data_IF_381940141642
#
_entry.id   IF_381940141642
#
_cell.length_a   1.000
_cell.length_b   1.000
_cell.length_c   1.000
_cell.angle_alpha   90.00
_cell.angle_beta   90.00
_cell.angle_gamma   90.00
#
_symmetry.space_group_name_H-M   'P 1'
#
loop_
_entity.id
_entity.type
_entity.pdbx_description
1 polymer ?
#
# COMPACT_ATOMS: atom_id res chain seq x y z
N UNK A 1 23.40 -4.78 3.74
CA UNK A 1 22.88 -5.98 4.10
C UNK A 1 24.00 -7.31 4.19
N UNK A 2 24.26 -8.25 4.67
CA UNK A 2 25.14 -9.66 4.41
C UNK A 2 24.44 -10.59 3.50
N UNK A 3 25.37 -11.27 2.45
CA UNK A 3 25.26 -11.83 1.49
C UNK A 3 23.94 -13.31 2.45
N UNK A 4 23.99 -13.47 3.83
CA UNK A 4 23.18 -14.37 4.68
C UNK A 4 21.75 -13.96 4.48
N UNK A 5 21.61 -12.92 4.58
CA UNK A 5 20.15 -12.02 4.95
C UNK A 5 19.36 -12.11 3.31
N UNK A 6 20.08 -12.09 2.23
CA UNK A 6 20.07 -12.20 0.81
C UNK A 6 19.10 -13.24 0.88
N UNK A 7 20.02 -14.08 0.83
CA UNK A 7 19.86 -15.60 0.84
C UNK A 7 18.42 -16.06 1.87
N UNK A 8 18.41 -15.62 2.25
CA UNK A 8 17.14 -16.30 3.46
C UNK A 8 15.80 -15.19 3.30
N UNK A 9 16.20 -14.26 2.39
CA UNK A 9 14.64 -13.94 1.53
C UNK A 9 14.40 -14.52 0.97
N UNK A 10 15.38 -14.50 -0.52
CA UNK A 10 14.68 -15.51 -1.54
C UNK A 10 14.37 -16.36 -1.14
N UNK A 11 14.80 -17.11 -0.25
CA UNK A 11 13.87 -18.40 -0.05
C UNK A 11 12.74 -18.54 0.53
N UNK A 12 12.25 -17.64 1.32
CA UNK A 12 11.10 -17.08 1.80
C UNK A 12 9.96 -17.20 0.96
N UNK A 13 10.20 -15.94 -0.20
CA UNK A 13 9.84 -15.60 -1.47
C UNK A 13 9.24 -16.69 -2.08
N UNK A 14 9.89 -17.83 -2.59
CA UNK A 14 9.31 -19.03 -3.01
C UNK A 14 8.03 -19.22 -2.78
N UNK A 15 7.30 -19.30 -1.91
CA UNK A 15 6.37 -19.56 -1.40
C UNK A 15 5.05 -18.30 -1.28
N UNK A 16 5.28 -17.09 -1.56
CA UNK A 16 4.87 -16.24 -2.33
C UNK A 16 4.61 -15.84 -3.76
N UNK A 17 3.40 -15.75 -3.79
CA UNK A 17 2.96 -15.27 -5.35
C UNK A 17 1.94 -14.23 -4.58
N UNK A 18 1.91 -13.21 -5.89
CA UNK A 18 0.67 -12.13 -6.42
C UNK A 18 -0.21 -12.57 -7.23
N UNK A 19 -1.39 -12.72 -6.43
CA UNK A 19 -2.94 -12.56 -6.78
C UNK A 19 -3.18 -11.57 -8.16
N UNK A 20 -2.27 -11.76 -9.29
CA UNK A 20 -2.60 -10.74 -10.41
C UNK A 20 -3.97 -10.54 -11.16
N UNK A 21 -4.29 -11.70 -10.91
CA UNK A 21 -5.66 -11.98 -11.59
C UNK A 21 -6.73 -11.95 -10.62
N UNK A 22 -6.60 -11.54 -9.48
CA UNK A 22 -7.94 -10.79 -8.65
C UNK A 22 -8.83 -10.33 -9.12
N UNK A 23 -10.00 -10.00 -9.04
CA UNK A 23 -10.85 -8.68 -9.99
C UNK A 23 -10.73 -7.89 -9.40
N UNK A 24 -10.04 -7.25 -7.96
CA UNK A 24 -9.78 -6.28 -7.49
C UNK A 24 -9.03 -5.44 -8.15
N UNK A 25 -8.00 -5.96 -9.05
CA UNK A 25 -6.70 -5.39 -10.21
C UNK A 25 -7.56 -4.56 -11.10
N UNK A 26 -8.47 -5.32 -11.56
CA UNK A 26 -9.29 -4.77 -12.74
C UNK A 26 -10.33 -4.00 -12.04
N UNK A 27 -10.85 -3.74 -10.79
CA UNK A 27 -11.65 -2.47 -10.22
C UNK A 27 -10.65 -1.09 -10.15
N UNK A 28 -9.29 -1.38 -9.76
CA UNK A 28 -8.66 -0.42 -8.94
C UNK A 28 -8.47 0.03 -10.41
N UNK A 29 -8.06 -0.14 -11.54
CA UNK A 29 -7.57 0.22 -13.14
C UNK A 29 -8.79 1.40 -13.23
N UNK A 30 -9.99 1.29 -12.88
CA UNK A 30 -11.07 2.30 -13.11
C UNK A 30 -10.46 3.86 -12.23
N UNK A 31 -9.83 3.66 -11.19
CA UNK A 31 -9.20 4.74 -10.20
C UNK A 31 -7.82 5.27 -10.63
N UNK A 32 -8.23 5.73 -11.79
CA UNK A 32 -6.49 6.28 -12.39
C UNK A 32 -6.05 7.01 -11.35
N UNK A 33 -6.33 7.95 -10.71
CA UNK A 33 -6.05 8.91 -9.56
C UNK A 33 -5.66 8.29 -8.31
N UNK A 34 -6.27 7.03 -8.04
CA UNK A 34 -5.36 6.70 -6.89
C UNK A 34 -4.01 6.23 -6.82
N UNK A 35 -3.38 6.75 -5.85
CA UNK A 35 -1.92 6.89 -5.45
C UNK A 35 -1.37 5.55 -4.95
N UNK A 36 -2.55 4.94 -4.27
CA UNK A 36 -1.63 3.52 -3.80
C UNK A 36 -1.67 2.64 -4.30
N UNK A 37 -0.34 1.91 -3.70
CA UNK A 37 -0.34 0.33 -4.16
C UNK A 37 -1.09 -0.70 -3.38
N UNK A 38 -1.28 -1.05 -4.40
CA UNK A 38 -2.05 -2.47 -3.91
C UNK A 38 -1.58 -3.69 -4.58
N UNK A 39 -1.11 -4.66 -3.09
CA UNK A 39 -0.39 -5.80 -3.40
C UNK A 39 -1.28 -6.98 -2.97
N UNK A 40 -2.09 -7.77 -3.68
CA UNK A 40 -2.61 -9.13 -3.10
C UNK A 40 -2.22 -10.38 -3.10
N UNK A 41 -1.46 -10.96 -2.03
CA UNK A 41 -0.51 -12.30 -1.69
C UNK A 41 -0.97 -13.49 -0.97
N UNK A 42 -0.97 -14.61 -1.72
CA UNK A 42 -0.66 -15.81 -0.96
C UNK A 42 0.12 -15.88 -0.82
N UNK A 43 0.45 -16.82 0.43
CA UNK A 43 1.72 -17.62 1.31
C UNK A 43 0.95 -18.66 1.61
N UNK A 44 2.17 -19.79 0.92
CA UNK A 44 1.85 -21.13 1.12
C UNK A 44 2.30 -21.69 2.42
N UNK A 45 3.18 -20.36 3.11
CA UNK A 45 3.33 -20.62 4.99
C UNK A 45 2.59 -20.62 6.01
N UNK A 46 2.62 -21.10 7.13
CA UNK A 46 1.68 -21.19 8.15
C UNK A 46 1.60 -19.67 8.46
N UNK A 47 0.47 -19.01 8.97
CA UNK A 47 0.43 -17.48 9.60
C UNK A 47 1.42 -17.71 10.97
N UNK A 48 2.10 -16.90 11.14
CA UNK A 48 2.73 -16.49 12.19
C UNK A 48 2.48 -15.21 12.59
N UNK A 49 1.86 -14.36 12.58
CA UNK A 49 1.50 -13.27 13.13
C UNK A 49 2.09 -11.98 12.13
N UNK A 50 2.71 -11.37 13.76
CA UNK A 50 3.24 -10.01 13.26
C UNK A 50 4.81 -10.30 11.96
N UNK A 51 5.31 -11.24 12.32
CA UNK A 51 6.18 -11.57 11.02
C UNK A 51 6.14 -12.38 9.91
N UNK A 52 4.51 -12.89 9.59
CA UNK A 52 4.11 -13.25 8.31
C UNK A 52 3.66 -11.41 7.65
N UNK A 53 2.92 -10.48 8.65
CA UNK A 53 2.78 -9.01 8.15
C UNK A 53 4.31 -8.61 7.49
N UNK A 54 5.32 -8.77 8.13
CA UNK A 54 6.36 -8.20 7.78
C UNK A 54 7.19 -8.71 6.55
N UNK A 55 7.25 -9.78 6.46
CA UNK A 55 7.54 -10.38 5.42
C UNK A 55 6.81 -10.34 4.04
N UNK A 56 5.43 -10.35 4.08
CA UNK A 56 4.52 -9.62 2.99
C UNK A 56 4.65 -8.03 2.62
N UNK A 57 4.83 -7.13 3.10
CA UNK A 57 5.25 -6.01 3.24
C UNK A 57 6.69 -5.91 2.34
N UNK A 58 7.87 -6.57 2.71
CA UNK A 58 9.08 -6.96 1.82
C UNK A 58 8.34 -7.19 0.24
N UNK A 59 8.04 -8.34 0.22
CA UNK A 59 7.27 -8.66 -1.17
C UNK A 59 6.81 -7.84 -1.25
N UNK A 60 5.52 -6.76 -1.48
CA UNK A 60 4.67 -6.18 -2.04
C UNK A 60 6.02 -4.82 -2.07
N UNK A 61 7.16 -4.31 -1.48
CA UNK A 61 7.57 -3.36 -2.06
C UNK A 61 8.52 -3.89 -3.08
N UNK A 62 8.76 -5.08 -3.29
CA UNK A 62 10.07 -5.94 -4.33
C UNK A 62 8.57 -6.28 -5.63
N UNK A 63 7.30 -6.17 -5.47
CA UNK A 63 6.31 -6.34 -6.56
C UNK A 63 6.72 -5.11 -6.85
N UNK A 64 6.27 -3.86 -6.35
CA UNK A 64 5.97 -2.39 -6.49
C UNK A 64 7.01 -2.05 -7.58
N UNK A 65 8.03 -2.44 -7.08
CA UNK A 65 9.46 -1.93 -7.76
C UNK A 65 9.02 -2.56 -9.22
N UNK A 66 9.07 -3.61 -9.37
CA UNK A 66 9.11 -4.48 -10.38
C UNK A 66 8.19 -3.71 -11.19
N UNK A 67 7.30 -3.62 -11.01
CA UNK A 67 6.21 -2.75 -12.12
C UNK A 67 6.57 -1.50 -12.27
N UNK A 68 7.27 -0.03 -11.21
CA UNK A 68 8.20 0.82 -11.76
C UNK A 68 9.18 0.76 -12.27
N UNK A 69 9.89 -0.30 -12.12
CA UNK A 69 10.62 -0.32 -13.09
C UNK A 69 10.38 -0.56 -14.60
N UNK A 70 9.60 -1.71 -14.58
CA UNK A 70 8.74 -1.78 -16.62
C UNK A 70 8.20 -1.03 -16.84
N UNK A 71 7.66 0.01 -15.93
CA UNK A 71 7.08 1.34 -16.67
C UNK A 71 8.29 2.25 -17.16
N UNK A 72 9.24 2.66 -16.52
CA UNK A 72 10.10 3.42 -16.41
C UNK A 72 10.76 2.97 -17.98
N UNK A 73 11.29 1.47 -18.01
CA UNK A 73 12.45 0.80 -19.11
C UNK A 73 11.24 1.26 -21.08
N UNK A 74 9.87 1.36 -20.58
CA UNK A 74 9.12 1.73 -22.03
C UNK A 74 9.20 3.29 -22.04
N UNK A 75 9.15 4.03 -21.49
CA UNK A 75 9.64 5.27 -21.71
C UNK A 75 10.65 6.16 -22.00
N UNK A 76 11.82 4.98 -21.25
CA UNK A 76 13.11 5.75 -21.82
C UNK A 76 13.61 5.11 -23.35
N UNK A 77 13.05 3.68 -23.53
CA UNK A 77 13.80 3.08 -24.20
C UNK A 77 12.56 2.67 -25.68
N UNK A 78 11.57 3.13 -25.53
CA UNK A 78 10.71 2.80 -26.84
C UNK A 78 10.50 1.48 -27.18
N UNK A 79 11.56 0.52 -26.39
CA UNK A 79 11.79 -1.22 -26.99
C UNK A 79 12.22 -1.98 -25.50
N UNK A 80 11.41 -2.75 -25.12
CA UNK A 80 11.74 -3.69 -24.01
C UNK A 80 13.40 -4.36 -23.93
N UNK A 81 13.67 -3.39 -23.21
CA UNK A 81 15.56 -3.31 -23.01
C UNK A 81 15.27 -3.90 -21.67
N UNK A 82 16.30 -4.89 -20.81
CA UNK A 82 16.78 -5.56 -19.88
C UNK A 82 17.37 -4.31 -19.15
N UNK A 83 16.86 -3.52 -18.27
CA UNK A 83 17.13 -2.94 -17.06
C UNK A 83 18.16 -3.10 -15.86
N UNK A 84 19.36 -2.92 -16.00
CA UNK A 84 20.11 -3.17 -14.83
C UNK A 84 19.21 -3.23 -13.65
N UNK A 85 19.44 -4.29 -12.74
CA UNK A 85 19.19 -4.32 -11.68
C UNK A 85 19.49 -3.05 -10.67
N UNK A 86 20.35 -2.58 -10.74
CA UNK A 86 20.96 -1.43 -9.84
C UNK A 86 20.48 -0.28 -10.17
N UNK A 87 19.46 0.11 -11.17
CA UNK A 87 19.00 1.36 -11.62
C UNK A 87 17.34 1.94 -11.22
N UNK A 88 16.89 1.21 -10.40
CA UNK A 88 15.27 0.79 -10.09
C UNK A 88 14.90 -0.21 -8.63
N UNK A 89 16.17 -0.09 -8.19
CA UNK A 89 15.71 -0.65 -6.41
C UNK A 89 15.82 0.41 -5.63
N UNK A 90 14.83 1.15 -4.67
CA UNK A 90 14.31 1.57 -3.47
C UNK A 90 15.23 1.17 -2.60
N UNK A 91 16.10 2.02 -2.37
CA UNK A 91 16.34 1.42 -1.13
C UNK A 91 15.64 0.73 0.43
N UNK A 92 15.69 -0.64 0.45
CA UNK A 92 15.23 -1.10 2.03
C UNK A 92 15.33 -1.96 3.02
N UNK A 93 15.25 -0.71 3.92
CA UNK A 93 15.47 -2.25 4.92
C UNK A 93 14.78 -2.18 6.05
N UNK A 94 14.34 -3.22 5.97
CA UNK A 94 12.75 -4.07 6.64
C UNK A 94 12.71 -4.25 8.21
N UNK A 95 14.47 -3.65 8.20
CA UNK A 95 14.44 -3.88 10.20
C UNK A 95 14.08 -2.69 10.74
N UNK A 96 13.81 -1.57 9.76
CA UNK A 96 13.51 -0.35 10.48
C UNK A 96 11.96 -0.10 10.30
N UNK A 97 11.44 -1.28 9.35
CA UNK A 97 10.02 -1.39 9.58
C UNK A 97 9.13 -1.90 10.88
N UNK A 98 8.67 -1.08 11.68
CA UNK A 98 8.20 -1.47 13.06
C UNK A 98 6.10 -0.96 12.54
N UNK A 99 5.61 -2.53 12.77
CA UNK A 99 4.27 -2.27 12.78
C UNK A 99 3.94 -2.40 14.05
N UNK A 100 2.38 -2.07 14.11
CA UNK A 100 1.26 -2.19 15.33
C UNK A 100 0.14 -2.83 14.72
N UNK A 101 -0.54 -3.11 15.56
CA UNK A 101 -1.65 -3.94 15.40
C UNK A 101 -2.85 -2.87 15.43
N UNK A 102 -3.75 -2.73 14.51
CA UNK A 102 -4.95 -2.00 14.56
C UNK A 102 -6.49 -2.95 14.45
N UNK A 103 -7.10 -1.76 14.63
CA UNK A 103 -8.92 -2.38 14.49
C UNK A 103 -8.97 -2.15 13.13
N UNK A 104 -9.30 -3.02 12.66
CA UNK A 104 -9.87 -3.28 11.29
C UNK A 104 -11.17 -1.96 10.40
N UNK A 105 -11.97 -1.38 12.04
CA UNK A 105 -13.03 -0.47 11.89
C UNK A 105 -12.20 0.24 11.53
N UNK A 106 -11.11 0.72 12.38
CA UNK A 106 -9.63 1.93 12.08
C UNK A 106 -9.38 2.05 10.48
N UNK A 107 -8.75 1.09 10.03
CA UNK A 107 -8.33 1.24 9.08
C UNK A 107 -9.69 1.44 7.53
N UNK A 108 -10.97 1.16 8.05
CA UNK A 108 -11.71 1.42 7.39
C UNK A 108 -12.47 2.07 7.75
N UNK A 109 -11.97 3.46 8.23
CA UNK A 109 -13.36 3.94 8.91
C UNK A 109 -13.68 5.25 7.53
N UNK A 110 -15.00 5.12 7.88
CA UNK A 110 -15.64 6.73 6.89
C UNK A 110 -16.02 7.41 7.12
N UNK A 111 -15.52 8.85 7.24
CA UNK A 111 -15.45 10.21 8.14
C UNK A 111 -16.78 10.78 6.84
N UNK A 112 -17.34 11.50 7.47
CA UNK A 112 -18.47 12.54 7.05
C UNK A 112 -17.81 13.19 6.77
N UNK A 113 -18.35 14.02 5.34
CA UNK A 113 -17.79 14.89 4.51
C UNK A 113 -19.33 16.24 5.26
N UNK A 114 -18.50 17.20 5.89
CA UNK A 114 -19.81 18.19 6.67
C UNK A 114 -19.98 19.24 5.81
N UNK A 115 -19.29 19.46 4.96
CA UNK A 115 -19.40 20.12 3.72
C UNK A 115 -18.01 20.28 2.88
N UNK A 116 -18.86 20.90 1.75
CA UNK A 116 -17.27 21.50 0.75
C UNK A 116 -17.60 22.86 0.35
N UNK A 117 -15.99 23.34 0.49
CA UNK A 117 -16.22 25.11 -0.04
C UNK A 117 -16.23 25.33 -1.50
N UNK A 118 -16.41 26.34 -1.72
CA UNK A 118 -15.94 27.08 -3.60
C UNK A 118 -15.09 26.55 -4.54
N UNK A 119 -13.65 26.36 -3.51
CA UNK A 119 -12.62 25.62 -4.16
C UNK A 119 -12.34 24.04 -4.19
N UNK A 120 -13.35 23.63 -3.16
CA UNK A 120 -13.85 22.07 -3.55
C UNK A 120 -13.06 21.48 -2.12
N UNK A 121 -12.76 22.45 -1.23
CA UNK A 121 -11.90 21.81 -0.13
C UNK A 121 -12.91 20.94 0.71
N UNK A 122 -12.67 19.96 0.93
CA UNK A 122 -13.82 18.90 1.75
C UNK A 122 -13.48 19.29 3.61
N UNK A 123 -14.53 19.39 4.24
CA UNK A 123 -14.39 19.19 5.78
C UNK A 123 -15.20 18.17 6.48
N UNK A 124 -14.12 17.18 7.18
CA UNK A 124 -14.75 16.59 7.98
C UNK A 124 -15.08 16.31 9.61
N UNK A 125 -16.01 15.48 9.80
CA UNK A 125 -16.26 15.49 10.97
C UNK A 125 -15.32 14.21 12.24
N UNK A 126 -13.92 14.58 11.38
CA UNK A 126 -12.67 14.08 12.32
C UNK A 126 -11.24 15.09 12.16
N UNK A 127 -10.26 14.73 12.37
CA UNK A 127 -9.03 15.54 12.43
C UNK A 127 -8.52 14.31 10.93
N UNK A 128 -8.06 15.68 10.56
CA UNK A 128 -7.26 15.29 9.50
C UNK A 128 -5.52 15.31 9.83
N UNK A 129 -4.89 14.18 10.36
CA UNK A 129 -3.31 14.34 10.16
C UNK A 129 -2.19 14.85 9.35
N UNK A 130 -1.72 15.71 10.04
CA UNK A 130 -0.64 16.96 9.73
C UNK A 130 0.60 15.63 9.01
N UNK A 131 1.16 15.66 7.95
CA UNK A 131 2.17 14.75 8.15
C UNK A 131 3.68 15.84 8.04
N UNK A 132 3.53 17.06 7.91
CA UNK A 132 4.49 17.92 8.13
C UNK A 132 4.81 17.13 9.23
N UNK A 133 4.20 16.64 10.31
CA UNK A 133 4.31 16.55 11.92
C UNK A 133 4.65 15.13 12.32
N UNK A 134 4.92 14.58 10.62
CA UNK A 134 5.38 12.71 10.87
C UNK A 134 4.03 11.97 11.29
N UNK A 135 2.73 12.40 11.41
CA UNK A 135 1.45 12.05 11.36
C UNK A 135 1.34 11.12 10.06
N UNK A 136 0.67 9.62 10.52
CA UNK A 136 0.45 9.13 9.22
C UNK A 136 -0.85 9.13 8.72
N UNK A 137 -1.02 9.69 7.15
CA UNK A 137 -2.13 9.67 6.88
C UNK A 137 -3.13 8.43 6.96
N UNK A 138 -4.68 8.57 7.02
CA UNK A 138 -5.90 6.91 7.11
C UNK A 138 -6.18 7.17 5.90
N UNK A 139 -5.81 5.69 5.85
CA UNK A 139 -6.44 5.24 4.26
C UNK A 139 -7.36 5.57 3.66
N UNK A 140 -8.06 5.90 3.94
CA UNK A 140 -9.44 6.90 3.34
C UNK A 140 -8.93 7.91 2.45
N UNK A 141 -8.60 8.81 3.33
CA UNK A 141 -7.48 10.06 3.43
C UNK A 141 -6.86 9.90 1.80
N UNK A 142 -5.98 8.80 2.18
CA UNK A 142 -4.76 8.37 1.08
C UNK A 142 -5.67 8.23 -0.58
N UNK A 143 -6.88 7.16 -0.38
CA UNK A 143 -7.97 6.92 -1.99
C UNK A 143 -8.31 8.32 -1.87
N UNK A 144 -9.06 9.07 -1.25
CA UNK A 144 -9.86 10.16 -2.30
C UNK A 144 -9.40 11.56 -1.66
N UNK A 145 -8.51 11.62 -1.28
CA UNK A 145 -7.92 13.05 -1.16
C UNK A 145 -5.80 12.84 -1.47
N UNK A 146 -5.75 12.29 -2.36
CA UNK A 146 -4.50 12.46 -3.23
C UNK A 146 -4.30 13.76 -3.54
N UNK A 147 -3.23 13.81 -3.76
CA UNK A 147 -2.49 15.37 -4.30
C UNK A 147 -3.36 15.53 -5.83
N UNK A 148 -3.80 16.79 -5.88
CA UNK A 148 -4.18 17.39 -7.38
C UNK A 148 -5.21 16.83 -8.01
N UNK A 149 -6.16 16.73 -6.91
CA UNK A 149 -8.23 16.96 -6.87
C UNK A 149 -8.45 15.18 -7.00
N UNK A 150 -9.13 14.66 -5.95
CA UNK A 150 -9.83 13.85 -6.25
C UNK A 150 -10.74 13.63 -6.74
N UNK A 151 -11.54 13.12 -7.38
CA UNK A 151 -12.59 12.88 -7.82
C UNK A 151 -13.91 11.66 -6.75
N UNK A 152 -13.07 11.04 -5.99
CA UNK A 152 -13.82 10.07 -5.66
C UNK A 152 -14.52 10.36 -4.07
N UNK A 153 -14.92 9.87 -3.43
CA UNK A 153 -15.55 9.93 -2.12
C UNK A 153 -15.86 8.39 -1.30
N UNK A 154 -16.26 8.81 -0.11
CA UNK A 154 -16.99 7.46 0.51
C UNK A 154 -17.27 6.44 0.02
N UNK A 155 -18.64 6.78 -1.58
CA UNK A 155 -19.31 5.33 -1.60
C UNK A 155 -17.85 4.47 -2.68
N UNK A 156 -17.39 5.52 -3.57
CA UNK A 156 -16.08 4.41 -4.39
C UNK A 156 -15.29 3.60 -3.20
N UNK A 157 -14.92 4.31 -1.98
CA UNK A 157 -13.91 4.13 -1.08
C UNK A 157 -14.77 2.49 -0.62
N UNK A 158 -16.14 2.41 -0.14
CA UNK A 158 -16.95 1.33 0.56
C UNK A 158 -16.96 0.25 -0.36
N UNK A 159 -16.99 0.85 -1.85
CA UNK A 159 -17.10 0.10 -3.09
C UNK A 159 -15.78 -0.89 -3.43
N UNK A 160 -14.43 -0.16 -2.99
CA UNK A 160 -13.56 -0.50 -3.72
C UNK A 160 -13.31 -1.73 -2.28
N UNK A 161 -13.30 -1.32 -1.03
CA UNK A 161 -13.17 -2.42 -0.22
C UNK A 161 -14.07 -3.33 0.04
N UNK A 162 -14.91 -3.60 -0.29
CA UNK A 162 -16.35 -4.65 -0.39
C UNK A 162 -15.58 -5.43 -1.42
N UNK A 163 -14.97 -4.81 -3.01
CA UNK A 163 -14.25 -6.25 -3.56
C UNK A 163 -12.97 -6.58 -2.65
N UNK A 164 -12.38 -5.89 -2.27
CA UNK A 164 -10.95 -6.33 -1.58
C UNK A 164 -11.20 -7.14 -0.29
N UNK A 165 -12.53 -6.69 0.24
CA UNK A 165 -12.78 -7.85 1.57
C UNK A 165 -13.93 -8.42 1.35
N UNK A 166 -14.31 -8.99 0.52
CA UNK A 166 -15.75 -9.82 0.27
C UNK A 166 -16.45 -10.79 0.74
N UNK A 167 -15.70 -11.39 2.08
CA UNK A 167 -16.01 -11.71 2.98
C UNK A 167 -16.03 -11.13 4.48
N UNK A 168 -16.26 -9.61 4.06
CA UNK A 168 -16.09 -8.65 5.63
C UNK A 168 -15.10 -8.53 6.50
N UNK A 169 -15.28 -8.02 7.27
CA UNK A 169 -14.04 -7.99 8.25
C UNK A 169 -13.78 -8.14 9.16
N UNK A 170 -14.92 -9.08 10.02
CA UNK A 170 -14.60 -9.87 11.11
C UNK A 170 -13.46 -10.19 11.73
N UNK A 171 -12.79 -11.02 10.80
CA UNK A 171 -11.76 -11.80 10.39
C UNK A 171 -10.07 -11.19 9.90
N UNK A 172 -10.54 -10.08 9.84
CA UNK A 172 -9.30 -9.31 9.60
C UNK A 172 -8.14 -9.46 10.48
N UNK A 173 -6.92 -9.31 10.41
CA UNK A 173 -5.79 -8.74 11.15
C UNK A 173 -4.85 -8.02 10.88
N UNK A 174 -4.86 -6.76 10.78
CA UNK A 174 -4.18 -5.51 10.66
C UNK A 174 -2.92 -5.22 11.33
N UNK A 175 -2.22 -4.68 10.32
CA UNK A 175 -0.86 -4.06 11.08
C UNK A 175 -0.82 -2.41 10.39
N UNK A 176 -0.64 -1.39 10.69
CA UNK A 176 -0.11 -0.34 10.40
C UNK A 176 1.24 -0.12 10.69
N UNK A 177 1.87 0.28 9.63
CA UNK A 177 3.20 0.06 9.59
C UNK A 177 4.05 1.53 9.22
N UNK A 178 5.56 1.83 10.34
CA UNK A 178 6.34 3.27 9.54
C UNK A 178 6.65 2.97 8.72
N UNK A 179 7.03 4.17 8.17
CA UNK A 179 7.26 4.67 6.37
C UNK A 179 8.63 4.39 6.07
N UNK A 180 9.75 4.53 7.38
CA UNK A 180 10.89 5.28 7.25
C UNK A 180 12.56 4.14 6.87
N UNK A 181 11.49 2.79 6.09
CA UNK A 181 11.98 1.58 5.77
C UNK A 181 12.09 1.40 4.40
N UNK A 182 12.18 2.57 3.49
CA UNK A 182 12.03 2.37 2.33
C UNK A 182 12.19 4.05 1.71
N UNK A 183 13.37 4.06 0.70
CA UNK A 183 13.09 5.44 -0.13
C UNK A 183 12.15 5.33 -0.98
N UNK A 184 11.05 4.49 -1.15
CA UNK A 184 9.49 4.77 -1.95
C UNK A 184 8.67 5.62 -1.34
N UNK A 185 8.80 5.88 0.32
CA UNK A 185 7.90 6.74 1.00
C UNK A 185 9.02 8.41 0.97
N UNK A 186 9.95 8.36 0.50
CA UNK A 186 11.08 9.44 0.71
C UNK A 186 10.24 10.70 0.70
N UNK A 187 9.18 10.89 -0.90
CA UNK A 187 9.07 12.01 -1.21
C UNK A 187 7.52 12.52 -0.80
N UNK A 188 6.45 11.42 -0.25
CA UNK A 188 5.76 11.72 0.36
C UNK A 188 5.57 12.05 2.21
N UNK A 189 7.15 11.84 2.73
CA UNK A 189 6.98 13.00 3.71
C UNK A 189 7.22 14.26 3.77
N UNK A 190 8.01 14.73 2.47
CA UNK A 190 8.11 15.96 2.15
C UNK A 190 6.41 17.19 2.67
N UNK A 191 5.45 16.28 1.93
CA UNK A 191 4.41 17.24 2.16
C UNK A 191 2.97 16.96 2.29
N UNK A 192 3.07 15.79 1.99
CA UNK A 192 1.42 15.29 1.91
C UNK A 192 0.98 13.86 2.62
N UNK A 193 2.37 12.90 2.86
CA UNK A 193 2.39 12.16 3.91
C UNK A 193 2.75 10.44 3.02
N UNK A 194 2.48 9.92 4.06
CA UNK A 194 3.03 7.94 3.55
C UNK A 194 2.21 7.68 4.43
N UNK A 195 1.67 6.30 3.95
CA UNK A 195 1.15 5.43 4.98
C UNK A 195 1.56 3.87 4.97
N UNK A 196 1.81 3.08 5.43
CA UNK A 196 1.50 1.36 4.91
C UNK A 196 0.69 0.26 5.85
N UNK A 197 -0.16 -0.32 5.30
CA UNK A 197 -0.86 -1.17 6.11
C UNK A 197 -0.53 -3.04 5.27
N UNK A 198 -0.50 -3.82 6.27
CA UNK A 198 -0.55 -5.05 5.90
C UNK A 198 -2.00 -5.59 6.72
N UNK A 199 -2.60 -6.31 5.61
CA UNK A 199 -3.87 -6.91 6.25
C UNK A 199 -3.94 -8.94 5.99
N UNK A 200 -4.08 -9.61 7.39
CA UNK A 200 -4.42 -11.02 6.64
C UNK A 200 -5.79 -11.14 7.05
N UNK A 201 -5.97 -11.50 5.68
CA UNK A 201 -7.34 -12.17 5.80
C UNK A 201 -7.79 -13.62 5.90
N UNK A 202 -7.99 -13.96 6.88
CA UNK A 202 -8.20 -15.31 7.52
C UNK A 202 -9.27 -16.17 6.41
N UNK A 203 -10.27 -15.61 6.32
CA UNK A 203 -11.32 -16.12 5.61
C UNK A 203 -11.01 -16.25 4.18
N UNK A 204 -9.99 -15.46 3.51
CA UNK A 204 -9.84 -16.03 2.03
C UNK A 204 -8.00 -16.43 2.12
N UNK A 205 -8.32 -16.31 3.31
CA UNK A 205 -6.81 -17.34 3.47
C UNK A 205 -5.03 -15.93 2.53
N UNK A 206 -5.21 -15.17 2.58
CA UNK A 206 -5.14 -14.64 2.12
C UNK A 206 -3.91 -12.91 2.48
N UNK A 207 -3.35 -12.39 2.13
CA UNK A 207 -2.70 -10.55 2.35
C UNK A 207 -3.15 -9.58 1.59
N UNK A 208 -3.19 -8.66 2.09
CA UNK A 208 -3.27 -7.26 1.31
C UNK A 208 -2.25 -6.58 1.64
N UNK A 209 -1.79 -5.95 0.80
CA UNK A 209 -0.90 -4.77 1.36
C UNK A 209 -0.94 -3.64 0.57
N UNK A 210 -1.30 -2.13 1.04
CA UNK A 210 -1.81 -1.32 0.63
C UNK A 210 -0.74 -0.43 1.32
N UNK A 211 -0.25 0.55 0.34
CA UNK A 211 0.91 1.52 0.21
C UNK A 211 0.48 2.90 -0.18
N UNK A 212 1.23 3.80 0.27
CA UNK A 212 0.79 5.13 -0.08
C UNK A 212 1.61 6.15 -0.01
N UNK A 213 1.80 6.57 -1.10
CA UNK A 213 2.72 7.90 -1.09
C UNK A 213 2.67 8.86 -2.53
N UNK A 214 3.11 9.66 -2.20
CA UNK A 214 3.04 10.74 -3.58
C UNK A 214 3.99 11.78 -4.40
N UNK A 215 4.29 11.87 -5.12
CA UNK A 215 4.83 12.56 -5.79
C UNK A 215 4.57 14.02 -6.37
N UNK A 216 5.34 14.87 -6.51
CA UNK A 216 5.00 15.72 -7.39
C UNK A 216 4.94 15.89 -8.50
#
# INVERSE_FOLDING_TARGET
>A
MTNRQFVVLFHKQKNMRELINDPFYKLIEKYDRCIIDYCLIEDDTAYQGYRSHKDVILFAMLKVTERYGDAQSIEETGACGEVSEEQLSWRTDIEKAHGHQIDPEELLHVPKILRTDHIGQRFYDCDIPNPLKGEQIPYWYAFWEPPHTSRYGPDDFRKVNSVLFPEGTDELEVYEWTTDWSDYFDDGHEWWGTACWSVYDKRMNRYIVIMAEATD
#
